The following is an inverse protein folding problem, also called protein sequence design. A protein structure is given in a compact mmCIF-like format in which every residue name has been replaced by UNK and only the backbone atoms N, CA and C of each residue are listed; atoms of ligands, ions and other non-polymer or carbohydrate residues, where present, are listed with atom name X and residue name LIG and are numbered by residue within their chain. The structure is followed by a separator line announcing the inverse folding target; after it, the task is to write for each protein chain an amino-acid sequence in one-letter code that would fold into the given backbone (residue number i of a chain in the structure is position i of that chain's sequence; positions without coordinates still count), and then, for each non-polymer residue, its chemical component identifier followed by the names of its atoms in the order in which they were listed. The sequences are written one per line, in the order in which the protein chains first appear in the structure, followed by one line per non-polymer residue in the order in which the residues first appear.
data_IF_035822027379
#
_entry.id   IF_035822027379
#
_cell.length_a   1.000
_cell.length_b   1.000
_cell.length_c   1.000
_cell.angle_alpha   90.00
_cell.angle_beta   90.00
_cell.angle_gamma   90.00
#
_symmetry.space_group_name_H-M   'P 1'
#
loop_
_entity.id
_entity.type
_entity.pdbx_description
1 polymer ?
#
# COMPACT_ATOMS: atom_id res chain seq x y z
N UNK A 1 -0.96 36.12 -10.24
CA UNK A 1 -2.05 36.96 -10.75
C UNK A 1 -2.79 37.25 -11.44
N UNK A 2 -2.34 37.20 -12.85
CA UNK A 2 -3.21 37.85 -14.11
C UNK A 2 -4.31 37.49 -13.84
N UNK A 3 -5.32 36.49 -13.99
CA UNK A 3 -6.38 36.02 -13.79
C UNK A 3 -7.64 36.46 -13.15
N UNK A 4 -7.03 36.69 -11.58
CA UNK A 4 -7.89 37.68 -10.92
C UNK A 4 -8.34 39.06 -11.59
N UNK A 5 -7.00 39.32 -11.49
CA UNK A 5 -7.69 40.99 -12.76
C UNK A 5 -7.86 40.69 -14.10
N UNK A 6 -8.21 39.96 -14.51
CA UNK A 6 -8.79 39.46 -16.06
C UNK A 6 -7.56 39.74 -17.06
N UNK A 7 -6.54 39.63 -16.82
CA UNK A 7 -5.60 39.75 -17.46
C UNK A 7 -5.51 38.54 -18.62
N UNK A 8 -6.51 38.03 -19.15
CA UNK A 8 -6.47 36.59 -19.75
C UNK A 8 -5.43 36.47 -20.65
N UNK A 9 -4.99 37.29 -21.31
CA UNK A 9 -3.90 37.46 -22.36
C UNK A 9 -2.35 36.98 -22.19
N UNK A 10 -2.33 37.30 -20.43
CA UNK A 10 -0.74 37.10 -19.97
C UNK A 10 -0.95 35.69 -19.06
N UNK A 11 -1.59 34.97 -18.77
CA UNK A 11 -2.02 33.91 -18.29
C UNK A 11 -1.58 32.75 -19.17
N UNK A 12 0.15 32.07 -18.33
CA UNK A 12 0.38 30.92 -19.28
C UNK A 12 -0.62 30.20 -20.16
N UNK A 13 -0.29 30.14 -21.08
CA UNK A 13 -1.27 28.45 -21.58
C UNK A 13 -1.17 26.78 -21.01
N UNK A 14 0.22 26.70 -20.85
CA UNK A 14 0.45 25.41 -20.16
C UNK A 14 1.26 25.93 -18.59
N UNK A 15 1.51 25.24 -17.92
CA UNK A 15 1.97 24.76 -16.86
C UNK A 15 2.89 23.55 -16.31
N UNK A 16 3.48 23.40 -15.79
CA UNK A 16 3.62 22.02 -15.55
C UNK A 16 3.47 21.60 -13.88
N UNK A 17 3.45 20.48 -13.23
CA UNK A 17 2.94 19.82 -12.33
C UNK A 17 2.85 21.32 -11.06
N UNK A 18 4.49 21.53 -10.79
CA UNK A 18 4.81 22.24 -9.76
C UNK A 18 4.31 23.39 -9.65
N UNK A 19 4.32 24.14 -10.99
CA UNK A 19 3.82 25.83 -11.21
C UNK A 19 1.95 25.29 -11.07
N UNK A 20 1.41 24.26 -11.09
CA UNK A 20 0.20 23.76 -10.93
C UNK A 20 -0.33 24.25 -9.45
N UNK A 21 0.69 22.86 -9.00
CA UNK A 21 0.25 23.11 -7.40
C UNK A 21 0.70 24.45 -6.48
N UNK A 22 1.48 25.12 -6.90
CA UNK A 22 1.76 26.63 -6.54
C UNK A 22 0.56 27.41 -6.75
N UNK A 23 0.18 27.46 -7.90
CA UNK A 23 -1.50 27.72 -7.91
C UNK A 23 -2.48 27.40 -7.62
N UNK A 24 -2.65 25.91 -7.13
CA UNK A 24 -3.77 25.61 -5.94
C UNK A 24 -3.40 26.16 -4.42
N UNK A 25 -1.88 26.20 -4.43
CA UNK A 25 -1.99 26.73 -2.53
C UNK A 25 -2.70 28.24 -2.83
N UNK A 26 -2.51 29.33 -3.74
CA UNK A 26 -3.08 30.54 -3.65
C UNK A 26 -4.25 30.79 -3.84
N UNK A 27 -4.91 29.63 -4.48
CA UNK A 27 -6.50 29.42 -5.17
C UNK A 27 -6.99 28.90 -3.61
N UNK A 28 -6.48 27.68 -2.63
CA UNK A 28 -7.07 27.58 -1.88
C UNK A 28 -6.82 28.78 0.01
N UNK A 29 -5.91 29.76 -0.51
CA UNK A 29 -6.05 30.71 0.30
C UNK A 29 -6.77 32.06 -0.17
N UNK A 30 -7.02 31.88 -1.10
CA UNK A 30 -7.81 32.92 -1.55
C UNK A 30 -9.11 32.78 -1.94
N UNK A 31 -9.81 31.54 -1.96
CA UNK A 31 -10.86 30.96 -1.91
C UNK A 31 -11.72 31.60 -3.31
N UNK A 32 -10.55 31.23 -4.48
CA UNK A 32 -11.19 32.02 -5.57
C UNK A 32 -10.73 30.74 -6.77
N UNK A 33 -11.31 29.68 -6.42
CA UNK A 33 -11.75 28.50 -7.65
C UNK A 33 -12.08 28.72 -8.46
N UNK A 34 -13.23 29.23 -9.01
CA UNK A 34 -14.39 29.81 -9.51
C UNK A 34 -13.51 30.45 -10.94
N UNK A 35 -13.06 31.16 -10.06
CA UNK A 35 -12.23 32.09 -10.85
C UNK A 35 -11.22 32.19 -12.09
N UNK A 36 -10.37 30.68 -11.57
CA UNK A 36 -9.12 29.87 -11.84
C UNK A 36 -9.66 29.00 -12.84
N UNK A 37 -11.13 28.37 -12.82
CA UNK A 37 -11.76 26.88 -13.34
C UNK A 37 -11.43 26.79 -15.04
N UNK A 38 -11.53 28.02 -15.14
CA UNK A 38 -11.08 27.66 -16.96
C UNK A 38 -10.24 27.71 -17.83
N UNK A 39 -9.26 27.90 -16.61
CA UNK A 39 -7.76 27.95 -16.79
C UNK A 39 -7.06 26.58 -16.59
N UNK A 40 -7.63 25.82 -15.39
CA UNK A 40 -7.17 25.02 -14.21
C UNK A 40 -7.35 23.28 -15.49
N UNK A 41 -8.80 23.62 -15.85
CA UNK A 41 -8.99 22.71 -16.84
C UNK A 41 -8.09 22.13 -18.20
N UNK A 42 -8.11 23.53 -18.53
CA UNK A 42 -7.14 23.48 -19.73
C UNK A 42 -5.60 22.83 -19.12
N UNK A 43 -5.18 23.23 -18.04
CA UNK A 43 -3.81 22.88 -17.44
C UNK A 43 -3.69 21.16 -17.12
N UNK A 44 -4.87 21.11 -16.39
CA UNK A 44 -5.06 19.54 -16.34
C UNK A 44 -5.06 18.72 -17.61
N UNK A 45 -5.71 18.98 -18.94
CA UNK A 45 -6.15 18.48 -19.97
C UNK A 45 -4.61 18.05 -20.73
N UNK A 46 -3.62 19.55 -20.47
CA UNK A 46 -2.25 19.63 -20.75
C UNK A 46 -1.31 18.59 -20.14
N UNK A 47 -2.10 18.32 -18.71
CA UNK A 47 -1.28 17.33 -17.77
C UNK A 47 -1.58 15.97 -17.74
N UNK A 48 -2.38 15.31 -18.58
CA UNK A 48 -3.26 14.31 -18.21
C UNK A 48 -2.10 13.17 -18.92
N UNK A 49 -1.75 12.39 -18.21
CA UNK A 49 -1.18 11.38 -17.91
C UNK A 49 0.35 11.63 -17.62
N UNK A 50 0.74 12.41 -16.81
CA UNK A 50 2.36 12.64 -15.76
C UNK A 50 1.63 12.33 -14.32
N UNK A 51 0.31 11.64 -14.19
CA UNK A 51 0.41 11.28 -12.75
C UNK A 51 1.46 10.28 -12.99
N UNK A 52 2.51 10.59 -11.72
CA UNK A 52 3.17 9.56 -11.10
C UNK A 52 2.28 7.81 -11.39
N UNK A 53 3.09 6.78 -11.23
CA UNK A 53 2.28 5.43 -10.86
C UNK A 53 3.16 5.40 -9.75
N UNK A 54 3.86 5.71 -9.20
CA UNK A 54 4.90 5.72 -8.07
C UNK A 54 5.07 6.92 -6.81
N UNK A 55 4.99 6.86 -5.57
CA UNK A 55 4.93 6.96 -4.85
C UNK A 55 6.33 8.23 -4.55
N UNK A 56 5.86 9.23 -4.08
CA UNK A 56 6.53 10.31 -4.16
C UNK A 56 5.97 11.85 -3.99
N UNK A 57 7.65 13.06 -4.46
CA UNK A 57 6.55 14.52 -3.76
C UNK A 57 5.41 14.66 -5.22
N UNK A 58 5.79 14.17 -6.31
CA UNK A 58 4.85 14.52 -7.37
C UNK A 58 3.50 13.63 -7.06
N UNK A 59 3.28 12.49 -6.76
CA UNK A 59 2.16 12.29 -5.96
C UNK A 59 1.23 13.01 -4.92
N UNK A 60 1.92 13.73 -4.19
CA UNK A 60 1.48 14.97 -3.01
C UNK A 60 1.35 16.13 -3.71
N UNK A 61 1.99 16.43 -4.35
CA UNK A 61 1.50 17.63 -5.64
C UNK A 61 0.33 17.46 -6.29
N UNK A 62 -0.03 15.75 -6.92
CA UNK A 62 -1.43 15.83 -7.18
C UNK A 62 -2.46 15.65 -6.74
N UNK A 63 -2.27 15.02 -5.78
CA UNK A 63 -3.34 15.35 -4.21
C UNK A 63 -3.81 15.94 -4.18
N UNK A 64 -2.60 16.97 -3.49
CA UNK A 64 -3.58 19.01 -3.60
C UNK A 64 -4.11 19.12 -4.34
N UNK A 65 -3.39 19.40 -5.74
CA UNK A 65 -4.21 19.78 -6.96
C UNK A 65 -5.64 18.93 -6.92
N UNK A 66 -5.50 17.96 -7.23
CA UNK A 66 -7.07 17.22 -7.35
C UNK A 66 -7.38 17.57 -5.78
N UNK A 67 -7.29 17.91 -4.77
CA UNK A 67 -8.02 18.12 -3.74
C UNK A 67 -8.49 19.63 -3.93
N UNK A 68 -7.88 20.45 -4.26
CA UNK A 68 -8.61 21.78 -4.63
C UNK A 68 -9.53 22.12 -5.72
N UNK A 69 -8.69 21.75 -6.77
CA UNK A 69 -9.62 21.61 -7.98
C UNK A 69 -10.66 20.95 -8.19
N UNK A 70 -10.89 20.11 -6.88
CA UNK A 70 -12.31 19.21 -7.25
C UNK A 70 -12.08 17.64 -7.55
N UNK A 71 -11.16 17.44 -8.46
CA UNK A 71 -11.35 16.08 -9.46
C UNK A 71 -11.02 14.95 -8.38
N UNK A 72 -12.29 14.64 -8.62
CA UNK A 72 -12.65 13.07 -8.01
C UNK A 72 -11.92 12.07 -8.29
N UNK A 73 -11.72 12.10 -9.84
CA UNK A 73 -10.61 10.83 -10.28
C UNK A 73 -9.56 10.45 -9.98
N UNK A 74 -8.94 11.76 -10.28
CA UNK A 74 -7.56 12.66 -9.94
C UNK A 74 -7.34 12.00 -8.18
N UNK A 75 -7.83 12.40 -7.48
CA UNK A 75 -8.16 12.19 -5.83
C UNK A 75 -7.61 11.02 -5.72
N UNK A 76 -8.81 9.87 -6.05
CA UNK A 76 -9.12 8.78 -6.15
C UNK A 76 -7.57 8.01 -6.61
N UNK A 77 -7.18 7.86 -7.78
CA UNK A 77 -5.66 7.66 -8.05
C UNK A 77 -4.64 7.93 -7.40
N UNK A 78 -4.51 9.10 -6.65
CA UNK A 78 -3.45 9.79 -6.04
C UNK A 78 -3.36 9.17 -4.97
N UNK A 79 -4.71 9.02 -4.40
CA UNK A 79 -4.89 8.16 -2.65
C UNK A 79 -4.51 6.44 -2.91
N UNK A 80 -5.16 6.57 -3.60
CA UNK A 80 -4.54 4.61 -4.11
C UNK A 80 -3.27 4.49 -3.95
N UNK A 81 -2.68 5.19 -4.55
CA UNK A 81 -1.13 4.92 -4.90
C UNK A 81 -0.33 5.27 -3.55
N UNK A 82 -0.80 6.44 -2.79
CA UNK A 82 -0.48 7.04 -1.34
C UNK A 82 -0.37 5.45 -0.85
N UNK A 83 -1.85 5.02 -0.18
CA UNK A 83 -2.01 4.24 1.12
C UNK A 83 -1.27 2.61 0.21
N UNK A 84 -0.64 2.48 -1.05
CA UNK A 84 -0.36 1.38 -1.55
C UNK A 84 0.91 1.41 -0.90
N UNK A 85 2.05 2.75 -1.48
CA UNK A 85 3.29 2.65 -1.62
C UNK A 85 3.93 3.35 0.21
N UNK A 86 3.07 4.53 0.44
CA UNK A 86 3.18 5.08 1.85
C UNK A 86 4.22 4.09 3.00
N UNK A 87 4.99 4.51 3.54
CA UNK A 87 5.81 3.59 5.00
C UNK A 87 5.82 4.19 5.42
N UNK A 88 4.79 6.03 6.46
CA UNK A 88 4.43 6.25 7.13
C UNK A 88 3.25 7.39 7.35
N UNK A 89 3.34 8.10 8.35
CA UNK A 89 2.43 9.74 8.07
C UNK A 89 3.16 10.29 6.92
N UNK A 90 1.30 10.54 5.94
CA UNK A 90 1.78 11.31 5.01
C UNK A 90 1.87 12.68 5.37
N UNK A 91 2.98 13.05 3.91
CA UNK A 91 3.78 14.46 4.34
C UNK A 91 2.80 14.94 3.91
N UNK A 92 2.06 16.49 4.29
CA UNK A 92 1.36 16.95 3.62
C UNK A 92 2.32 18.25 2.86
N UNK A 93 3.59 18.37 3.62
CA UNK A 93 4.66 19.40 2.39
C UNK A 93 3.85 20.79 2.82
N UNK A 94 3.18 20.97 3.57
CA UNK A 94 2.47 22.30 3.92
C UNK A 94 1.94 23.04 2.32
N UNK A 95 1.36 21.66 1.76
CA UNK A 95 0.15 21.88 0.43
C UNK A 95 -1.50 22.22 1.09
N UNK A 96 -2.08 22.63 0.44
CA UNK A 96 -3.58 22.57 1.03
C UNK A 96 -4.21 21.24 0.80
N UNK A 97 -3.68 20.71 1.91
CA UNK A 97 -4.45 19.06 1.87
C UNK A 97 -4.65 18.97 3.45
N UNK A 98 -5.75 18.85 3.64
CA UNK A 98 -7.17 18.57 5.08
C UNK A 98 -5.97 17.90 6.33
N UNK A 99 -6.03 17.64 7.46
CA UNK A 99 -4.84 16.59 7.84
C UNK A 99 -6.50 15.80 8.30
N UNK A 100 -7.21 16.24 8.05
CA UNK A 100 -8.07 14.38 8.52
C UNK A 100 -8.09 13.99 7.23
N UNK A 101 -7.62 14.38 5.40
CA UNK A 101 -7.31 13.27 4.39
C UNK A 101 -6.08 12.23 4.84
N UNK A 102 -4.73 13.65 5.26
CA UNK A 102 -3.67 12.83 5.76
C UNK A 102 -3.72 11.55 6.36
N UNK A 103 -4.46 11.83 7.90
CA UNK A 103 -5.16 10.85 8.91
C UNK A 103 -5.32 9.79 8.31
N UNK A 104 -6.21 10.05 7.27
CA UNK A 104 -7.16 8.81 6.52
C UNK A 104 -6.18 8.23 5.80
N UNK A 105 -5.61 8.51 4.72
CA UNK A 105 -4.46 7.86 4.44
C UNK A 105 -3.49 6.73 5.25
N UNK A 106 -3.23 7.40 6.31
CA UNK A 106 -2.41 6.42 7.60
C UNK A 106 -3.29 5.41 8.04
N UNK A 107 -4.28 6.05 8.65
CA UNK A 107 -5.33 4.57 8.89
C UNK A 107 -6.21 3.56 8.32
N UNK A 108 -5.70 4.04 6.60
CA UNK A 108 -6.61 3.00 6.00
C UNK A 108 -5.05 1.98 5.52
N UNK A 109 -3.84 2.64 5.29
CA UNK A 109 -2.27 1.65 5.42
C UNK A 109 -2.65 1.04 6.24
N UNK A 110 -2.37 1.47 7.52
CA UNK A 110 -2.62 0.62 9.01
C UNK A 110 -3.51 -0.62 9.13
N UNK A 111 -4.42 -0.34 8.83
CA UNK A 111 -5.67 -1.36 8.80
C UNK A 111 -5.65 -2.29 7.66
N UNK A 112 -5.03 -2.25 6.28
CA UNK A 112 -4.60 -2.94 5.66
C UNK A 112 -3.75 -3.92 5.77
N UNK A 113 -2.05 -3.47 6.49
CA UNK A 113 -0.73 -4.17 6.84
C UNK A 113 -1.89 -5.33 8.32
N UNK A 114 -2.77 -4.75 9.19
CA UNK A 114 -3.15 -5.12 10.30
C UNK A 114 -3.99 -6.59 9.63
N UNK A 115 -5.12 -6.73 8.68
CA UNK A 115 -5.59 -7.12 8.11
C UNK A 115 -4.91 -8.08 7.44
N UNK A 116 -4.06 -8.25 7.01
CA UNK A 116 -3.15 -9.02 6.37
C UNK A 116 -2.19 -9.86 7.52
N UNK A 117 -1.92 -8.99 8.55
CA UNK A 117 -1.08 -9.60 10.00
C UNK A 117 -2.44 -10.78 10.56
N UNK A 118 -3.89 -10.45 10.84
CA UNK A 118 -4.46 -11.02 11.37
C UNK A 118 -5.08 -12.16 10.69
N UNK A 119 -4.55 -12.81 8.95
CA UNK A 119 -4.84 -13.80 8.53
C UNK A 119 -4.06 -14.65 8.86
N UNK A 120 -2.51 -14.06 8.49
CA UNK A 120 -1.57 -14.94 9.38
C UNK A 120 -1.61 -14.89 10.43
N UNK A 121 -2.14 -14.83 11.85
CA UNK A 121 -2.04 -14.69 12.90
C UNK A 121 -3.54 -16.43 12.97
N UNK A 122 -4.34 -16.26 12.12
CA UNK A 122 -5.42 -17.26 11.83
C UNK A 122 -4.85 -18.22 11.30
N UNK A 123 -4.19 -18.39 10.97
CA UNK A 123 -3.37 -19.32 9.84
C UNK A 123 -2.49 -20.22 11.30
N UNK A 124 -1.68 -19.58 12.04
CA UNK A 124 -0.76 -20.16 13.09
C UNK A 124 -1.89 -20.65 13.95
N UNK A 125 -2.90 -20.30 14.43
CA UNK A 125 -3.96 -20.26 14.79
C UNK A 125 -4.38 -21.93 14.66
N UNK A 126 -5.02 -22.19 13.37
CA UNK A 126 -4.93 -22.88 12.76
C UNK A 126 -4.47 -24.14 12.37
N UNK A 127 -2.80 -23.97 12.69
CA UNK A 127 -1.48 -24.97 12.65
C UNK A 127 -1.61 -25.41 13.91
N UNK A 128 -1.71 -24.67 14.83
CA UNK A 128 -1.81 -25.24 16.40
C UNK A 128 -2.77 -26.02 16.77
N UNK A 129 -4.61 -25.79 16.11
CA UNK A 129 -5.65 -26.04 16.37
C UNK A 129 -6.08 -27.90 15.40
N UNK A 130 -4.75 -28.51 15.07
CA UNK A 130 -5.07 -29.20 13.74
C UNK A 130 -5.83 -29.21 13.01
N UNK A 131 -6.08 -27.96 12.58
CA UNK A 131 -7.27 -28.05 11.48
C UNK A 131 -6.95 -28.40 10.08
N UNK A 132 -5.87 -28.52 9.80
CA UNK A 132 -5.10 -28.28 8.24
C UNK A 132 -4.59 -30.27 8.44
N UNK A 133 -4.83 -30.85 7.14
CA UNK A 133 -4.92 -32.00 7.11
C UNK A 133 -2.72 -32.22 6.62
N UNK A 134 -2.14 -31.48 7.39
CA UNK A 134 -0.70 -32.19 7.72
C UNK A 134 -0.29 -32.83 9.22
N UNK A 135 0.89 -33.36 9.02
CA UNK A 135 1.12 -34.06 9.97
C UNK A 135 1.92 -33.07 11.26
N UNK A 136 1.88 -33.80 12.67
CA UNK A 136 2.74 -33.15 13.18
C UNK A 136 3.61 -32.56 13.61
N UNK A 137 4.60 -33.17 12.84
CA UNK A 137 6.18 -32.63 12.22
C UNK A 137 5.76 -31.93 11.26
N UNK A 138 4.83 -31.18 10.05
CA UNK A 138 4.68 -30.59 9.41
C UNK A 138 4.37 -29.55 10.10
N UNK A 139 2.85 -29.50 11.02
CA UNK A 139 2.83 -28.27 11.66
C UNK A 139 3.77 -27.55 12.21
N UNK A 140 4.42 -28.74 13.11
CA UNK A 140 5.80 -28.10 13.72
C UNK A 140 6.86 -26.78 13.22
N UNK A 141 7.10 -27.72 12.07
CA UNK A 141 7.99 -26.86 10.93
C UNK A 141 7.74 -25.88 10.45
N UNK A 142 5.89 -25.54 9.96
CA UNK A 142 4.93 -24.84 9.54
C UNK A 142 5.56 -23.36 10.28
N UNK A 143 5.16 -23.53 11.35
CA UNK A 143 5.17 -23.34 12.39
C UNK A 143 6.32 -22.34 13.14
N UNK A 144 7.17 -23.23 13.27
CA UNK A 144 8.79 -22.71 13.18
C UNK A 144 9.64 -21.57 12.07
N UNK A 145 8.78 -22.01 10.65
CA UNK A 145 9.24 -21.24 9.77
C UNK A 145 8.66 -19.92 9.62
N UNK A 146 6.55 -19.79 10.10
CA UNK A 146 6.34 -18.57 10.01
C UNK A 146 6.45 -18.03 10.88
N UNK A 147 6.66 -18.03 12.29
CA UNK A 147 7.69 -17.75 13.52
C UNK A 147 9.01 -16.82 13.15
N UNK A 148 9.99 -17.65 12.42
CA UNK A 148 11.13 -16.84 12.48
C UNK A 148 11.08 -15.89 11.59
N UNK A 149 10.05 -16.23 10.13
CA UNK A 149 9.97 -14.83 8.84
C UNK A 149 9.26 -13.59 9.41
N UNK A 150 8.60 -14.09 10.59
CA UNK A 150 7.62 -13.21 10.64
C UNK A 150 8.38 -12.38 11.95
N UNK A 151 9.11 -13.15 12.65
CA UNK A 151 10.71 -12.24 13.57
C UNK A 151 11.38 -11.52 12.54
N UNK A 152 11.46 -12.11 11.64
CA UNK A 152 12.81 -11.42 10.20
C UNK A 152 11.97 -10.25 9.96
N UNK A 153 10.57 -9.66 9.44
CA UNK A 153 9.84 -8.73 9.14
C UNK A 153 9.76 -7.59 10.10
N UNK A 154 10.10 -7.93 11.61
CA UNK A 154 9.41 -7.02 12.57
C UNK A 154 7.88 -7.23 13.05
N UNK A 155 7.26 -8.29 12.85
CA UNK A 155 5.44 -8.25 12.78
C UNK A 155 5.16 -9.10 13.76
N UNK A 156 6.21 -10.03 14.27
CA UNK A 156 5.82 -10.87 15.29
C UNK A 156 5.12 -10.47 16.61
N UNK A 157 5.45 -9.57 17.20
CA UNK A 157 5.28 -8.80 18.57
C UNK A 157 4.12 -7.76 17.73
N UNK A 158 3.35 -6.94 16.47
CA UNK A 158 3.22 -6.02 16.44
C UNK A 158 1.62 -6.29 16.64
N UNK A 159 1.00 -5.36 17.33
CA UNK A 159 -0.08 -5.22 18.20
C UNK A 159 -1.15 -4.42 17.35
N UNK A 160 -2.50 -4.56 16.98
CA UNK A 160 -3.66 -4.08 16.68
C UNK A 160 -2.93 -2.60 16.38
N UNK A 161 -3.10 -1.71 17.44
CA UNK A 161 -2.34 -0.54 17.61
C UNK A 161 -1.30 -0.46 16.85
N UNK A 162 -0.53 -0.66 16.52
CA UNK A 162 0.84 -0.33 15.68
C UNK A 162 1.18 0.58 14.56
N UNK A 163 1.80 1.32 14.35
CA UNK A 163 1.70 2.59 13.53
C UNK A 163 2.52 1.83 12.17
N UNK A 164 3.55 0.61 12.42
CA UNK A 164 3.87 0.37 11.20
C UNK A 164 4.67 1.07 10.81
N UNK A 165 5.76 1.59 11.16
CA UNK A 165 6.71 2.89 10.47
C UNK A 165 7.62 1.45 9.59
N UNK A 166 7.95 2.62 8.30
CA UNK A 166 8.49 1.97 7.54
C UNK A 166 8.36 0.77 6.66
N UNK A 167 6.63 0.43 6.71
CA UNK A 167 6.02 -0.66 5.98
C UNK A 167 5.17 0.12 5.54
N UNK A 168 5.03 -0.42 3.69
CA UNK A 168 4.33 -0.32 3.13
C UNK A 168 3.07 -1.09 2.60
N UNK A 169 2.37 -1.09 2.18
CA UNK A 169 1.07 -2.54 2.05
C UNK A 169 1.67 -3.37 1.07
N UNK A 170 2.31 -2.61 -0.03
CA UNK A 170 2.82 -3.21 -1.20
C UNK A 170 3.99 -4.22 -0.67
N UNK A 171 4.98 -3.30 0.31
CA UNK A 171 6.29 -4.06 0.63
C UNK A 171 6.11 -5.03 1.66
N UNK A 172 4.52 -4.83 2.33
CA UNK A 172 4.34 -6.47 2.77
C UNK A 172 4.08 -7.23 2.66
N UNK A 173 2.89 -6.99 2.15
CA UNK A 173 2.47 -8.05 0.88
C UNK A 173 3.19 -8.91 0.84
N UNK A 174 4.22 -8.43 -0.35
CA UNK A 174 5.33 -8.87 -1.31
C UNK A 174 6.26 -9.98 -0.92
N UNK A 175 7.09 -9.20 1.16
CA UNK A 175 7.60 -9.95 1.82
C UNK A 175 6.68 -11.41 2.73
N UNK A 176 5.78 -11.05 2.78
CA UNK A 176 4.44 -11.80 3.08
C UNK A 176 4.39 -13.46 2.60
N UNK A 177 4.46 -12.70 1.11
CA UNK A 177 3.86 -14.00 0.09
C UNK A 177 5.46 -14.39 -0.79
N UNK A 178 6.55 -14.01 -0.09
CA UNK A 178 7.59 -14.66 -0.39
C UNK A 178 8.86 -14.93 0.89
N UNK A 179 7.60 -15.63 1.73
CA UNK A 179 8.37 -16.23 2.98
C UNK A 179 9.03 -17.62 2.40
N UNK A 180 10.10 -17.94 2.76
CA UNK A 180 10.86 -19.29 2.80
C UNK A 180 9.81 -20.19 3.29
N UNK A 181 10.41 -21.55 2.19
CA UNK A 181 9.23 -22.98 2.61
C UNK A 181 10.47 -23.66 3.57
N UNK A 182 10.00 -24.53 4.27
CA UNK A 182 10.93 -25.33 5.46
C UNK A 182 11.00 -26.33 4.02
N UNK A 183 12.54 -26.77 3.88
CA UNK A 183 12.99 -28.29 3.77
C UNK A 183 12.80 -29.38 4.58
N UNK A 184 12.00 -30.03 4.24
CA UNK A 184 12.35 -31.65 4.45
C UNK A 184 13.68 -32.25 3.81
N UNK A 185 14.02 -32.44 5.03
CA UNK A 185 14.89 -33.42 4.96
C UNK A 185 14.55 -34.94 5.53
N UNK A 186 14.73 -35.78 4.49
CA UNK A 186 14.47 -37.51 4.98
C UNK A 186 15.87 -38.06 5.57
N UNK A 187 15.60 -38.05 7.32
CA UNK A 187 16.72 -38.62 7.71
C UNK A 187 17.13 -40.03 7.00
N UNK A 188 18.32 -39.84 6.41
CA UNK A 188 18.56 -41.16 5.65
C UNK A 188 18.18 -42.67 6.22
N UNK A 189 18.57 -43.31 5.08
CA UNK A 189 19.02 -44.49 5.08
C UNK A 189 18.01 -45.48 5.78
N UNK A 190 17.08 -46.25 5.12
CA UNK A 190 16.79 -47.55 4.71
C UNK A 190 16.72 -47.72 3.03
N UNK A 191 17.09 -48.43 2.41
CA UNK A 191 16.90 -49.04 1.32
C UNK A 191 15.93 -50.11 1.34
N UNK A 192 15.13 -49.83 0.59
CA UNK A 192 13.57 -50.93 0.30
C UNK A 192 12.53 -50.49 1.79
N UNK A 193 12.24 -49.33 0.75
CA UNK A 193 10.47 -49.83 1.10
C UNK A 193 9.91 -49.02 -0.19
N UNK A 194 9.41 -49.85 -1.26
CA UNK A 194 8.65 -49.16 -2.44
C UNK A 194 7.43 -48.55 -1.81
N UNK A 195 7.07 -47.83 -0.84
CA UNK A 195 6.31 -47.03 -0.61
C UNK A 195 6.11 -45.80 -1.13
N UNK A 196 5.34 -45.73 -1.85
CA UNK A 196 4.67 -44.25 -2.21
C UNK A 196 4.27 -43.39 -1.12
N UNK A 197 5.07 -42.91 0.03
CA UNK A 197 4.66 -41.67 0.55
C UNK A 197 4.50 -40.58 -0.20
N UNK A 198 3.19 -40.53 -0.62
CA UNK A 198 2.96 -39.17 -1.46
C UNK A 198 2.72 -38.07 0.13
N UNK A 199 4.03 -37.62 0.62
CA UNK A 199 3.75 -36.16 1.30
C UNK A 199 3.66 -34.87 0.51
N UNK A 200 1.67 -34.50 1.04
CA UNK A 200 1.66 -33.78 0.46
C UNK A 200 2.68 -32.60 1.08
N UNK A 201 3.21 -31.60 -0.21
CA UNK A 201 3.61 -30.74 -0.06
C UNK A 201 3.38 -29.38 0.59
N UNK A 202 3.40 -29.80 1.84
CA UNK A 202 2.64 -28.65 2.69
C UNK A 202 3.82 -27.07 2.15
N UNK A 203 3.46 -26.07 1.38
CA UNK A 203 4.65 -24.68 1.22
C UNK A 203 4.06 -23.96 1.88
N UNK A 204 4.73 -23.42 3.20
CA UNK A 204 4.60 -22.27 3.71
C UNK A 204 3.62 -21.38 2.29
N UNK A 205 5.02 -20.89 1.60
CA UNK A 205 4.58 -19.60 0.31
C UNK A 205 3.12 -19.97 -0.18
N UNK A 206 3.12 -21.10 -0.34
CA UNK A 206 1.87 -21.56 -1.17
C UNK A 206 0.60 -21.02 -0.58
N UNK A 207 0.63 -21.49 1.12
CA UNK A 207 -0.36 -21.31 1.50
C UNK A 207 -0.51 -20.17 2.39
N UNK A 208 0.28 -18.90 2.44
CA UNK A 208 0.33 -17.69 2.71
C UNK A 208 -0.27 -16.75 1.27
N UNK A 209 0.47 -17.41 0.55
CA UNK A 209 -0.09 -16.93 -1.14
C UNK A 209 -1.56 -17.21 -1.57
N UNK A 210 -2.56 -18.07 -0.65
CA UNK A 210 -3.54 -18.74 -1.01
C UNK A 210 -4.78 -17.91 0.32
N UNK A 211 -3.78 -17.56 1.09
CA UNK A 211 -4.76 -16.86 2.31
C UNK A 211 -4.86 -15.34 2.51
N UNK A 212 -3.73 -15.05 1.76
CA UNK A 212 -3.79 -13.73 1.27
C UNK A 212 -4.58 -12.89 -0.15
N UNK A 213 -4.32 -14.18 -0.90
CA UNK A 213 -5.32 -14.02 -2.06
C UNK A 213 -6.69 -13.00 -2.18
N UNK A 214 -6.40 -11.71 -2.61
CA UNK A 214 -8.08 -10.90 -2.55
C UNK A 214 -7.30 -9.84 -1.85
N UNK A 215 -6.77 -9.55 -1.31
CA UNK A 215 -6.53 -8.43 -0.50
C UNK A 215 -6.05 -7.22 -1.15
N UNK A 216 -5.08 -7.94 -2.49
CA UNK A 216 -4.39 -6.95 -3.55
C UNK A 216 -5.73 -5.67 -4.39
N UNK A 217 -6.91 -6.59 -4.12
CA UNK A 217 -7.65 -5.72 -5.01
C UNK A 217 -8.99 -4.71 -4.26
N UNK A 218 -8.73 -4.51 -2.83
CA UNK A 218 -9.43 -3.50 -2.23
C UNK A 218 -8.69 -2.09 -1.93
#
# INVERSE_FOLDING_TARGET
MNIIHGRTRKTPRSVNVEMLAKIAVLVDYYECFEVVDMFVSRWLEDLKGEISSVYGRDLVLWLSISWVFQQPLLFRTATKIAIRDMTGPFPTLNLPIPNEVAMALDRVRTARIQAMLERIRQFLRDLCGQRLWCTFECRSMLIGALTIELGRLGLLDATPDSSFPGLSVESTLHALQDMRSPRWTPTGFSRSDSGFHNEPRCSLQSIVRARLHGLDKQ
#
